data_IF_207978768282
#
_entry.id   IF_207978768282
#
_cell.length_a   1.000
_cell.length_b   1.000
_cell.length_c   1.000
_cell.angle_alpha   90.00
_cell.angle_beta   90.00
_cell.angle_gamma   90.00
#
_symmetry.space_group_name_H-M   'P 1'
#
loop_
_entity.id
_entity.type
_entity.pdbx_description
1 polymer ?
#
# COMPACT_ATOMS: atom_id res chain seq x y z
N UNK A 1 0.31 -11.15 15.01
CA UNK A 1 0.00 -10.36 16.09
C UNK A 1 1.20 -11.01 16.79
N UNK A 2 1.77 -12.00 16.64
CA UNK A 2 2.45 -12.40 17.41
C UNK A 2 4.10 -11.40 17.71
N UNK A 3 4.33 -10.56 16.93
CA UNK A 3 5.31 -10.01 16.64
C UNK A 3 5.19 -8.54 17.24
N UNK A 4 6.29 -8.55 18.56
CA UNK A 4 6.18 -7.58 19.54
C UNK A 4 6.76 -6.18 19.08
N UNK A 5 7.42 -6.16 18.05
CA UNK A 5 7.93 -4.91 17.44
C UNK A 5 7.14 -4.25 16.36
N UNK A 6 6.11 -5.14 15.92
CA UNK A 6 5.06 -4.38 14.69
C UNK A 6 4.56 -3.31 15.23
N UNK A 7 3.89 -3.09 16.30
CA UNK A 7 3.01 -1.96 16.70
C UNK A 7 3.67 -1.17 16.55
N UNK A 8 5.48 -0.71 17.14
CA UNK A 8 6.21 0.39 16.89
C UNK A 8 6.25 0.80 15.50
N UNK A 9 6.58 -0.19 14.68
CA UNK A 9 6.70 0.32 13.36
C UNK A 9 5.31 0.86 12.81
N UNK A 10 4.00 0.31 13.09
CA UNK A 10 2.98 0.82 12.53
C UNK A 10 2.62 1.91 12.96
N UNK A 11 2.62 2.29 14.64
CA UNK A 11 2.52 3.63 14.68
C UNK A 11 3.59 4.68 14.18
N UNK A 12 4.78 4.47 13.96
CA UNK A 12 5.71 5.13 12.85
C UNK A 12 5.18 5.52 11.94
N UNK A 13 4.51 4.76 11.00
CA UNK A 13 4.16 4.92 9.53
C UNK A 13 2.45 5.64 9.93
N UNK A 14 1.76 5.28 11.30
CA UNK A 14 0.66 6.47 10.87
C UNK A 14 1.05 7.45 11.08
N UNK A 15 2.29 7.74 12.22
CA UNK A 15 2.60 9.76 12.56
C UNK A 15 3.36 9.75 11.01
N UNK A 16 4.11 8.87 10.32
CA UNK A 16 4.23 9.90 9.19
C UNK A 16 3.25 10.26 8.15
N UNK A 17 1.95 9.01 7.48
CA UNK A 17 0.60 9.17 7.34
C UNK A 17 0.10 10.89 7.67
N UNK A 18 0.43 11.17 9.03
CA UNK A 18 -0.45 12.31 9.84
C UNK A 18 0.47 13.69 8.98
N UNK A 19 1.89 13.61 9.23
CA UNK A 19 3.03 14.69 8.97
C UNK A 19 2.91 14.74 7.34
N UNK A 20 2.22 14.02 6.32
CA UNK A 20 2.39 14.03 5.04
C UNK A 20 1.16 14.46 4.77
N UNK A 21 0.06 14.49 5.15
CA UNK A 21 -1.53 15.23 5.39
C UNK A 21 -2.61 14.65 4.13
N UNK A 22 -1.99 13.14 4.21
CA UNK A 22 -2.73 12.23 3.58
C UNK A 22 -1.91 12.12 2.63
N UNK A 23 -1.19 12.42 1.91
CA UNK A 23 -0.09 11.96 0.51
C UNK A 23 0.13 10.87 1.09
N UNK A 24 -0.07 9.67 1.82
CA UNK A 24 0.40 8.54 1.92
C UNK A 24 -0.42 8.04 2.25
N UNK A 25 -0.75 6.77 1.80
CA UNK A 25 -1.79 5.69 2.05
C UNK A 25 -0.84 4.37 2.82
N UNK A 26 -1.39 3.59 3.67
CA UNK A 26 -0.78 2.33 4.78
C UNK A 26 -1.55 0.96 4.13
N UNK A 27 -0.74 0.34 4.05
CA UNK A 27 -1.46 -1.11 3.90
C UNK A 27 -0.67 -2.10 5.05
N UNK A 28 -1.36 -2.94 5.79
CA UNK A 28 -1.00 -3.87 7.02
C UNK A 28 -1.11 -5.43 6.24
N UNK A 29 0.11 -5.56 6.19
CA UNK A 29 0.34 -7.02 5.95
C UNK A 29 0.53 -8.16 6.86
N UNK A 30 -0.31 -8.72 7.09
CA UNK A 30 0.00 -10.10 8.14
C UNK A 30 0.32 -11.05 7.57
N UNK A 31 1.47 -11.81 8.41
CA UNK A 31 1.69 -13.24 7.78
C UNK A 31 2.26 -14.03 8.53
N UNK A 32 1.28 -15.41 8.21
CA UNK A 32 1.51 -16.38 9.66
C UNK A 32 0.44 -16.18 10.90
N UNK A 33 -0.83 -15.57 10.15
CA UNK A 33 -1.70 -15.41 11.16
C UNK A 33 -2.75 -15.38 10.59
N UNK A 34 -3.58 -16.38 11.71
CA UNK A 34 -4.82 -17.39 10.82
C UNK A 34 -5.92 -16.05 10.80
N UNK A 35 -5.90 -15.20 11.69
CA UNK A 35 -7.47 -14.02 11.92
C UNK A 35 -7.40 -13.03 10.42
N UNK A 36 -5.53 -12.53 10.53
CA UNK A 36 -5.43 -11.59 9.15
C UNK A 36 -4.62 -11.65 8.25
N UNK A 37 -4.52 -12.91 7.48
CA UNK A 37 -3.58 -13.57 7.03
C UNK A 37 -3.76 -13.02 5.64
N UNK A 38 -3.14 -12.72 4.85
CA UNK A 38 -3.32 -12.10 3.38
C UNK A 38 -2.82 -13.20 2.51
N UNK A 39 -3.29 -13.02 1.45
CA UNK A 39 -2.43 -14.79 0.77
C UNK A 39 -1.32 -14.02 -0.11
N UNK A 40 -1.75 -12.65 -0.82
CA UNK A 40 -0.92 -11.86 -0.96
C UNK A 40 1.18 -11.52 -0.15
N UNK A 41 0.43 -11.49 1.15
CA UNK A 41 2.17 -11.27 1.97
C UNK A 41 3.33 -11.68 1.70
N UNK A 42 3.08 -13.99 1.18
CA UNK A 42 4.60 -13.58 1.11
C UNK A 42 5.05 -13.59 -0.33
N UNK A 43 4.11 -13.32 -1.01
CA UNK A 43 4.68 -12.64 -2.78
C UNK A 43 5.51 -11.27 -2.66
N UNK A 44 4.41 -10.43 -2.20
CA UNK A 44 5.40 -9.28 -1.64
C UNK A 44 6.04 -9.07 -0.60
N UNK A 45 6.65 -9.92 0.32
CA UNK A 45 7.48 -10.14 1.28
C UNK A 45 8.73 -10.75 0.42
N UNK A 46 8.36 -11.45 -0.69
CA UNK A 46 9.60 -12.01 -1.78
C UNK A 46 9.94 -11.00 -2.34
N UNK A 47 9.22 -10.26 -2.85
CA UNK A 47 9.32 -9.06 -3.44
C UNK A 47 10.38 -7.80 -3.29
N UNK A 48 9.90 -7.54 -2.14
CA UNK A 48 10.64 -6.53 -1.21
C UNK A 48 12.33 -6.91 -0.83
N UNK A 49 12.22 -8.55 -0.75
CA UNK A 49 13.50 -9.19 0.03
C UNK A 49 13.37 -9.18 1.73
N UNK A 50 12.24 -9.14 2.33
CA UNK A 50 11.92 -8.76 3.92
C UNK A 50 12.58 -10.18 4.66
N UNK A 51 13.46 -10.03 5.06
CA UNK A 51 14.01 -10.82 5.66
C UNK A 51 13.35 -11.48 7.57
N UNK A 52 12.81 -10.25 7.82
CA UNK A 52 12.31 -10.26 9.20
C UNK A 52 11.17 -9.30 9.36
N UNK A 53 10.42 -9.50 10.58
CA UNK A 53 9.78 -8.50 10.97
C UNK A 53 9.64 -7.75 11.95
N UNK A 54 9.63 -6.61 12.65
CA UNK A 54 8.34 -5.75 11.37
C UNK A 54 9.61 -5.03 10.14
N UNK A 55 9.17 -5.11 8.92
CA UNK A 55 9.72 -4.41 7.80
C UNK A 55 8.56 -3.45 7.26
N UNK A 56 8.87 -2.11 6.95
CA UNK A 56 8.25 -1.16 6.15
C UNK A 56 8.00 -0.84 4.80
N UNK A 57 7.44 -0.69 3.67
CA UNK A 57 8.15 -0.98 2.72
C UNK A 57 7.38 0.69 1.96
N UNK A 58 8.61 1.28 0.80
CA UNK A 58 7.97 2.77 0.68
C UNK A 58 7.83 2.37 -0.87
N UNK A 59 6.39 2.98 -1.35
CA UNK A 59 6.81 3.18 -2.94
C UNK A 59 7.32 1.75 -3.58
N UNK A 60 7.89 0.84 -3.30
CA UNK A 60 8.44 -0.15 -4.07
C UNK A 60 9.98 0.20 -3.60
N UNK A 61 10.43 1.31 -3.65
CA UNK A 61 11.70 1.71 -3.78
C UNK A 61 12.76 1.65 -2.31
N UNK A 62 12.17 1.58 -0.92
CA UNK A 62 12.81 1.73 0.25
C UNK A 62 12.50 0.28 0.90
N UNK A 63 13.11 -0.38 2.16
CA UNK A 63 12.88 -0.81 2.83
C UNK A 63 13.16 -0.40 4.12
N UNK A 64 12.58 -0.35 5.73
CA UNK A 64 12.39 0.52 6.55
C UNK A 64 12.09 -0.78 7.82
N UNK A 65 14.01 -0.62 8.62
CA UNK A 65 13.79 -1.16 9.27
C UNK A 65 14.06 -0.75 10.61
N UNK A 66 13.60 -0.05 12.13
CA UNK A 66 13.78 0.34 13.17
C UNK A 66 13.08 -0.26 14.39
N UNK A 67 13.59 0.36 15.46
CA UNK A 67 13.32 0.05 16.59
C UNK A 67 12.47 1.31 17.17
N UNK A 68 13.33 2.32 17.03
CA UNK A 68 12.89 3.67 17.48
C UNK A 68 11.89 4.29 16.34
N UNK A 69 10.82 4.64 16.79
CA UNK A 69 9.43 5.03 16.33
C UNK A 69 9.62 6.60 16.02
N UNK A 70 10.74 7.69 16.33
CA UNK A 70 10.90 9.10 15.43
C UNK A 70 11.66 8.60 14.55
N UNK A 71 12.59 7.75 14.48
CA UNK A 71 13.79 7.46 13.41
C UNK A 71 12.85 6.92 12.51
N UNK A 72 12.26 5.66 12.20
CA UNK A 72 11.15 5.31 11.60
C UNK A 72 10.45 6.12 10.81
N UNK A 73 10.06 7.08 11.61
CA UNK A 73 8.58 7.68 11.45
C UNK A 73 9.59 9.04 10.05
N UNK A 74 10.47 9.53 10.58
CA UNK A 74 11.55 10.55 9.66
C UNK A 74 11.75 9.63 8.44
N UNK A 75 12.33 8.57 8.88
CA UNK A 75 12.81 7.76 7.35
C UNK A 75 11.49 7.79 6.45
N UNK A 76 10.56 7.12 6.85
CA UNK A 76 9.56 7.19 6.10
C UNK A 76 8.80 8.27 5.17
N UNK A 77 9.00 9.68 5.66
CA UNK A 77 8.49 10.85 5.57
C UNK A 77 9.54 11.24 4.29
N UNK A 78 10.81 10.97 4.57
CA UNK A 78 12.10 11.52 3.95
C UNK A 78 11.93 10.58 2.74
N UNK A 79 11.84 9.18 2.76
CA UNK A 79 11.82 8.45 1.57
C UNK A 79 10.74 8.86 0.86
N UNK A 80 9.61 8.97 1.30
CA UNK A 80 8.32 8.84 0.51
C UNK A 80 8.38 10.61 -0.26
N UNK A 81 8.99 12.00 0.19
CA UNK A 81 8.98 12.84 -0.14
C UNK A 81 10.11 12.83 -1.28
N UNK A 82 11.60 12.65 -0.91
CA UNK A 82 12.56 12.21 -2.06
C UNK A 82 12.27 11.16 -3.30
N UNK A 83 11.13 10.33 -2.86
CA UNK A 83 10.42 9.22 -4.25
C UNK A 83 9.36 10.42 -5.03
N UNK A 84 8.97 11.13 -4.22
CA UNK A 84 7.85 12.42 -4.79
C UNK A 84 8.54 13.36 -6.07
N UNK A 85 9.60 13.64 -5.46
CA UNK A 85 10.56 14.75 -5.65
C UNK A 85 11.46 14.44 -7.22
N UNK A 86 11.74 12.91 -7.04
CA UNK A 86 12.50 12.08 -8.10
C UNK A 86 11.93 11.42 -9.06
N UNK A 87 10.97 11.23 -8.48
CA UNK A 87 9.51 10.33 -9.78
C UNK A 87 8.56 11.40 -9.76
N UNK A 88 8.29 12.49 -10.66
CA UNK A 88 6.72 13.18 -10.14
C UNK A 88 5.61 12.17 -11.10
N UNK A 89 4.43 12.19 -9.91
CA UNK A 89 3.70 11.28 -10.19
C UNK A 89 3.15 11.54 -11.81
N UNK A 90 3.20 10.48 -12.36
CA UNK A 90 2.63 10.69 -13.95
C UNK A 90 0.90 9.83 -14.24
N UNK A 91 0.53 9.46 -13.63
CA UNK A 91 -1.26 8.93 -13.32
C UNK A 91 -1.82 9.46 -12.40
N UNK A 92 -3.18 9.74 -12.60
CA UNK A 92 -4.27 9.88 -12.10
C UNK A 92 -4.94 8.88 -11.47
N UNK A 93 -5.77 8.87 -10.34
CA UNK A 93 -6.89 7.83 -9.86
C UNK A 93 -8.05 8.19 -9.85
N UNK A 94 -9.37 8.01 -10.52
CA UNK A 94 -10.88 8.16 -10.24
C UNK A 94 -11.10 6.60 -9.98
N UNK A 95 -11.72 6.47 -8.71
CA UNK A 95 -12.51 5.21 -8.48
C UNK A 95 -13.68 5.25 -7.93
N UNK A 96 -14.50 4.51 -8.19
CA UNK A 96 -15.72 3.80 -7.09
C UNK A 96 -16.14 2.63 -6.66
N UNK A 97 -16.48 2.08 -5.66
CA UNK A 97 -16.87 0.91 -5.57
C UNK A 97 -18.49 0.70 -4.85
N UNK A 98 -18.85 -0.88 -5.19
CA UNK A 98 -20.24 -0.78 -4.54
C UNK A 98 -20.21 -2.58 -4.10
N UNK A 99 -20.58 -2.68 -3.28
CA UNK A 99 -20.87 -3.66 -2.18
C UNK A 99 -22.20 -4.60 -2.76
N UNK A 100 -22.37 -5.70 -3.43
CA UNK A 100 -23.47 -5.83 -3.65
C UNK A 100 -23.65 -7.54 -3.28
N UNK A 101 -24.68 -8.07 -1.59
CA UNK A 101 -24.19 -9.14 -0.95
C UNK A 101 -22.67 -9.42 -0.56
N UNK A 102 -22.28 -10.51 -1.30
CA UNK A 102 -20.63 -10.93 -0.92
C UNK A 102 -19.90 -10.24 -2.30
N UNK A 103 -20.43 -9.54 -3.22
CA UNK A 103 -19.38 -9.57 -4.49
C UNK A 103 -19.46 -7.82 -4.27
N UNK A 104 -17.66 -7.29 -4.41
CA UNK A 104 -17.36 -6.23 -4.46
C UNK A 104 -16.70 -5.53 -5.75
N UNK A 105 -17.23 -4.93 -6.23
CA UNK A 105 -17.11 -4.13 -7.78
C UNK A 105 -16.47 -2.68 -7.75
N UNK A 106 -15.17 -2.50 -8.50
CA UNK A 106 -14.43 -1.40 -8.31
C UNK A 106 -14.31 -1.33 -9.68
N UNK A 107 -14.58 0.43 -10.25
CA UNK A 107 -14.39 0.59 -11.50
C UNK A 107 -13.61 1.93 -11.39
N UNK A 108 -12.88 1.77 -11.92
CA UNK A 108 -11.10 2.35 -12.46
C UNK A 108 -11.19 3.07 -13.42
N UNK A 109 -11.08 5.20 -13.56
CA UNK A 109 -10.35 5.34 -14.52
C UNK A 109 -9.18 6.20 -14.38
N UNK A 110 -8.29 5.43 -14.61
CA UNK A 110 -6.70 5.72 -14.94
C UNK A 110 -6.14 6.91 -15.90
N UNK A 111 -5.86 7.79 -15.35
CA UNK A 111 -5.23 8.82 -16.27
C UNK A 111 -3.96 8.33 -16.41
N UNK A 112 -3.43 8.81 -17.65
CA UNK A 112 -2.27 9.01 -17.74
C UNK A 112 -2.01 9.58 -18.49
N UNK A 113 -0.42 10.26 -18.22
CA UNK A 113 0.50 11.61 -18.28
C UNK A 113 1.16 10.99 -19.84
N UNK A 114 1.89 9.71 -20.00
CA UNK A 114 2.89 9.73 -20.69
C UNK A 114 2.49 7.75 -20.84
N UNK A 115 3.04 7.48 -22.51
CA UNK A 115 2.43 5.70 -23.42
C UNK A 115 3.89 5.34 -22.27
N UNK A 116 3.58 4.38 -21.69
CA UNK A 116 3.83 3.50 -21.23
C UNK A 116 2.94 1.81 -20.84
N UNK A 117 3.85 0.89 -20.10
CA UNK A 117 3.51 -0.36 -19.59
C UNK A 117 3.28 -0.16 -17.91
N UNK A 118 1.71 0.21 -17.83
CA UNK A 118 1.41 0.18 -16.11
C UNK A 118 0.91 -0.78 -15.49
N UNK A 119 1.10 -1.04 -14.22
CA UNK A 119 0.68 -2.81 -13.02
C UNK A 119 0.11 -1.47 -12.57
N UNK A 120 -1.59 -2.44 -12.55
CA UNK A 120 -2.60 -2.12 -11.71
C UNK A 120 -3.00 -2.51 -10.64
N UNK A 121 -2.99 -2.46 -9.25
CA UNK A 121 -3.00 -3.46 -8.21
C UNK A 121 -4.35 -2.54 -7.15
N UNK A 122 -5.03 -3.51 -7.25
CA UNK A 122 -6.68 -2.98 -6.39
C UNK A 122 -6.24 -4.03 -5.35
N UNK A 123 -7.03 -3.67 -4.16
CA UNK A 123 -6.51 -4.22 -2.72
C UNK A 123 -8.03 -3.66 -1.77
N UNK A 124 -8.48 -4.91 -1.45
CA UNK A 124 -9.42 -4.35 0.01
C UNK A 124 -8.66 -4.61 1.35
N UNK A 125 -8.74 -3.66 1.85
CA UNK A 125 -8.48 -3.35 3.34
C UNK A 125 -9.55 -2.97 4.32
N UNK A 126 -9.47 -3.75 5.54
CA UNK A 126 -10.28 -3.29 6.45
C UNK A 126 -9.18 -2.53 7.50
N UNK A 127 -10.31 -2.00 8.46
CA UNK A 127 -9.70 -0.71 9.76
C UNK A 127 -10.76 -1.15 10.86
N UNK A 128 -9.95 -0.72 11.89
CA UNK A 128 -11.27 -0.82 13.24
C UNK A 128 -11.17 -2.49 13.91
N UNK A 129 -10.13 -3.15 13.35
CA UNK A 129 -10.28 -4.97 13.69
C UNK A 129 -9.71 -5.25 15.08
N UNK A 130 -10.42 -5.10 16.07
CA UNK A 130 -9.82 -5.05 17.20
C UNK A 130 -9.65 -6.82 17.92
N UNK A 131 -8.49 -7.10 18.56
CA UNK A 131 -7.52 -8.36 18.42
C UNK A 131 -6.83 -8.32 19.38
N UNK A 132 -5.79 -9.62 19.33
CA UNK A 132 -4.19 -10.07 20.01
C UNK A 132 -3.32 -9.04 19.36
N UNK A 133 -3.04 -8.83 19.77
CA UNK A 133 -1.57 -8.15 19.45
C UNK A 133 -0.60 -8.62 20.81
N UNK A 134 0.96 -9.52 20.15
CA UNK A 134 1.84 -9.19 21.71
C UNK A 134 2.68 -7.29 21.20
N UNK A 135 2.86 -6.39 22.18
CA UNK A 135 2.77 -4.99 22.12
C UNK A 135 4.37 -4.71 23.01
N UNK A 136 5.49 -5.16 22.43
CA UNK A 136 6.44 -4.84 23.33
C UNK A 136 6.87 -5.93 24.45
N UNK A 137 5.98 -7.35 23.86
CA UNK A 137 6.40 -8.49 24.75
C UNK A 137 5.01 -8.34 26.28
N UNK A 138 4.15 -7.41 26.07
CA UNK A 138 3.11 -7.54 26.77
C UNK A 138 1.36 -7.91 25.81
N UNK A 139 0.79 -8.95 26.35
CA UNK A 139 -0.09 -9.14 25.32
C UNK A 139 -1.66 -8.08 25.48
N UNK A 140 -2.24 -7.89 24.20
CA UNK A 140 -3.09 -6.73 24.36
C UNK A 140 -4.25 -7.37 23.50
N UNK A 141 -5.21 -7.56 24.01
CA UNK A 141 -6.30 -8.43 23.51
C UNK A 141 -7.35 -7.51 22.88
N UNK A 142 -7.40 -5.90 23.02
CA UNK A 142 -8.14 -5.02 22.82
C UNK A 142 -7.23 -4.13 21.48
N UNK A 143 -6.52 -4.09 20.74
CA UNK A 143 -5.38 -3.96 19.86
C UNK A 143 -6.44 -3.35 18.82
N UNK A 144 -6.38 -2.33 18.27
CA UNK A 144 -7.35 -2.19 17.17
C UNK A 144 -6.14 -2.01 15.70
N UNK A 145 -6.00 -3.25 14.90
CA UNK A 145 -5.66 -3.01 13.40
C UNK A 145 -6.29 -2.38 12.38
N UNK A 146 -5.24 -1.47 11.60
CA UNK A 146 -6.39 -1.03 10.52
C UNK A 146 -5.05 -1.05 9.53
N UNK A 147 -5.84 -0.69 8.01
CA UNK A 147 -4.83 -0.75 6.98
C UNK A 147 -5.21 -2.14 6.83
N UNK A 148 -5.38 -3.23 7.19
CA UNK A 148 -5.10 -4.41 7.24
C UNK A 148 -5.64 -5.25 5.77
N UNK A 149 -4.84 -5.98 4.95
CA UNK A 149 -5.21 -6.26 3.64
C UNK A 149 -5.49 -7.46 4.11
N UNK A 150 -6.90 -7.65 3.27
CA UNK A 150 -7.79 -8.88 3.12
C UNK A 150 -7.90 -9.44 2.04
N UNK A 151 -8.04 -8.71 1.21
CA UNK A 151 -8.18 -8.81 -0.30
C UNK A 151 -7.35 -8.61 -1.41
N UNK A 152 -6.67 -9.50 -2.05
CA UNK A 152 -5.95 -8.81 -3.41
C UNK A 152 -6.97 -9.19 -4.61
N UNK A 153 -7.81 -8.01 -5.32
CA UNK A 153 -8.80 -7.86 -5.91
C UNK A 153 -8.05 -8.24 -7.57
N UNK A 154 -6.92 -7.82 -7.54
CA UNK A 154 -5.73 -8.58 -8.64
C UNK A 154 -4.88 -9.24 -8.57
N UNK A 155 -4.32 -9.60 -9.48
CA UNK A 155 -2.91 -10.32 -9.12
C UNK A 155 -2.31 -9.38 -8.28
N UNK A 156 -0.93 -9.87 -7.29
CA UNK A 156 -0.23 -9.31 -6.50
C UNK A 156 0.91 -8.84 -7.16
N UNK A 157 0.75 -9.20 -8.80
CA UNK A 157 1.71 -8.48 -9.84
C UNK A 157 1.12 -7.55 -10.59
N UNK A 158 -0.10 -6.89 -9.92
CA UNK A 158 -0.81 -5.94 -10.60
C UNK A 158 -1.25 -6.71 -12.65
N UNK A 159 -2.35 -5.54 -12.52
CA UNK A 159 -3.31 -6.15 -13.71
C UNK A 159 -2.44 -5.24 -14.44
N UNK A 160 -1.54 -5.80 -15.75
CA UNK A 160 -0.95 -4.86 -17.01
C UNK A 160 -1.73 -3.89 -17.30
N UNK A 161 -1.69 -2.99 -18.23
CA UNK A 161 -2.52 -1.83 -18.66
C UNK A 161 -1.13 -0.95 -19.60
N UNK A 162 -1.36 -1.48 -20.90
CA UNK A 162 -0.40 -0.77 -22.34
C UNK A 162 -1.10 0.50 -22.59
N UNK A 163 -0.21 1.50 -22.75
CA UNK A 163 -0.56 2.74 -22.99
C UNK A 163 0.02 3.08 -23.87
N UNK A 164 -0.51 3.37 -25.24
CA UNK A 164 0.44 3.61 -26.48
C UNK A 164 0.28 5.10 -26.85
N UNK A 165 -0.34 5.69 -26.29
CA UNK A 165 -0.03 7.47 -26.73
C UNK A 165 -0.13 8.53 -25.05
N UNK A 166 0.24 9.65 -25.10
CA UNK A 166 0.59 9.73 -23.83
C UNK A 166 -1.05 11.15 -23.93
N UNK A 167 -1.51 11.44 -22.69
CA UNK A 167 -2.54 11.88 -21.89
C UNK A 167 -4.05 11.22 -21.95
N UNK A 168 -3.78 9.72 -22.14
CA UNK A 168 -5.47 8.34 -22.20
C UNK A 168 -6.15 8.45 -20.64
N UNK A 169 -7.47 8.75 -20.84
CA UNK A 169 -8.04 7.68 -20.11
C UNK A 169 -8.07 5.89 -20.20
N UNK A 170 -7.86 5.24 -19.03
CA UNK A 170 -8.06 4.05 -18.99
C UNK A 170 -9.18 3.54 -18.65
N UNK A 171 -10.18 2.97 -18.56
CA UNK A 171 -10.94 2.39 -17.84
C UNK A 171 -10.85 1.37 -17.62
N UNK A 172 -10.80 0.40 -16.49
CA UNK A 172 -10.95 -0.86 -15.83
C UNK A 172 -11.83 -1.20 -14.61
N UNK A 173 -12.42 -2.05 -15.08
CA UNK A 173 -13.52 -2.90 -13.71
C UNK A 173 -12.85 -3.92 -13.15
N UNK A 174 -13.33 -4.24 -12.05
CA UNK A 174 -12.42 -5.62 -11.22
C UNK A 174 -14.06 -5.98 -10.10
N UNK A 175 -13.45 -7.24 -10.17
CA UNK A 175 -14.68 -7.73 -8.92
C UNK A 175 -14.10 -8.63 -8.04
N UNK A 176 -14.36 -8.57 -6.55
CA UNK A 176 -13.93 -10.16 -5.91
C UNK A 176 -14.81 -10.06 -4.69
N UNK A 177 -14.82 -11.27 -4.29
CA UNK A 177 -15.53 -11.99 -3.00
C UNK A 177 -15.20 -11.69 -1.74
N UNK A 178 -15.95 -11.23 -1.30
CA UNK A 178 -15.86 -10.42 0.54
C UNK A 178 -16.20 -11.59 1.02
N UNK A 179 -15.34 -11.97 2.17
CA UNK A 179 -15.86 -12.77 3.19
C UNK A 179 -16.71 -12.02 4.19
N UNK A 180 -17.82 -13.17 4.93
CA UNK A 180 -19.31 -12.63 4.87
C UNK A 180 -18.82 -11.57 6.85
N UNK A 181 -17.36 -12.31 7.30
CA UNK A 181 -16.93 -12.26 8.40
C UNK A 181 -16.25 -10.97 8.53
N UNK A 182 -16.15 -10.19 7.85
CA UNK A 182 -15.82 -9.11 7.13
C UNK A 182 -16.39 -7.72 7.59
N UNK A 183 -16.05 -6.49 7.91
CA UNK A 183 -17.21 -5.86 8.51
C UNK A 183 -17.33 -4.60 7.08
N UNK A 184 -18.14 -4.58 6.22
CA UNK A 184 -17.98 -3.26 5.30
C UNK A 184 -18.36 -2.04 5.49
N UNK A 185 -18.68 -2.10 7.08
CA UNK A 185 -18.74 -0.42 7.32
C UNK A 185 -16.99 0.20 7.21
N UNK A 186 -16.31 -0.72 7.94
CA UNK A 186 -14.84 -0.47 8.38
C UNK A 186 -13.80 -1.08 6.95
N UNK A 187 -14.82 -0.99 5.88
CA UNK A 187 -13.65 -1.50 4.36
C UNK A 187 -13.20 -0.15 3.23
N UNK A 188 -12.17 -0.07 3.08
CA UNK A 188 -11.79 0.71 2.08
C UNK A 188 -10.85 -0.04 0.66
N UNK A 189 -10.95 0.56 -0.48
CA UNK A 189 -10.31 -0.06 -1.24
C UNK A 189 -9.31 1.30 -1.65
N UNK A 190 -7.63 0.32 -2.27
CA UNK A 190 -7.04 0.73 -2.80
C UNK A 190 -6.58 0.46 -3.55
N UNK A 191 -6.47 1.46 -4.25
CA UNK A 191 -5.42 1.13 -6.00
C UNK A 191 -4.43 1.51 -5.91
N UNK A 192 -3.27 0.81 -5.81
CA UNK A 192 -1.83 1.28 -6.26
C UNK A 192 -1.49 1.26 -7.89
N UNK A 193 -0.74 2.48 -8.63
CA UNK A 193 -0.08 1.97 -9.79
C UNK A 193 0.89 1.95 -9.92
N UNK A 194 1.84 0.98 -10.47
CA UNK A 194 3.06 1.21 -10.82
C UNK A 194 3.77 0.88 -12.34
N UNK A 195 4.72 2.15 -12.51
CA UNK A 195 5.35 2.06 -13.60
C UNK A 195 7.22 1.55 -13.75
N UNK A 196 7.16 1.09 -14.42
CA UNK A 196 8.96 0.58 -14.91
C UNK A 196 9.75 1.79 -14.54
N UNK A 197 10.89 1.28 -13.87
CA UNK A 197 12.23 2.41 -13.29
C UNK A 197 12.70 2.76 -14.33
N UNK A 198 12.74 2.46 -15.80
CA UNK A 198 13.32 2.41 -16.69
C UNK A 198 15.45 2.84 -16.39
N UNK A 199 15.80 3.60 -16.66
CA UNK A 199 16.89 4.38 -16.27
C UNK A 199 17.21 4.97 -15.00
N UNK A 200 16.31 5.34 -14.13
CA UNK A 200 16.52 6.05 -12.31
C UNK A 200 17.26 5.21 -11.94
N UNK A 201 18.31 6.12 -11.20
CA UNK A 201 19.35 5.43 -10.35
C UNK A 201 17.98 5.28 -8.89
N UNK A 202 18.43 4.79 -7.90
CA UNK A 202 18.35 4.83 -6.24
C UNK A 202 18.49 6.24 -5.57
N UNK A 203 17.62 6.57 -5.21
CA UNK A 203 17.00 7.39 -4.26
C UNK A 203 17.98 7.64 -3.26
N UNK A 204 18.77 8.91 -2.90
CA UNK A 204 19.94 9.34 -2.02
C UNK A 204 19.46 10.15 -0.75
N UNK A 205 20.56 9.76 0.50
CA UNK A 205 20.42 11.28 1.07
C UNK A 205 19.68 10.59 2.59
N UNK A 206 18.95 9.59 2.65
CA UNK A 206 18.58 8.80 3.84
C UNK A 206 19.30 7.87 4.79
N UNK A 207 19.87 7.69 6.03
CA UNK A 207 20.29 7.08 7.13
C UNK A 207 20.24 5.39 6.29
N UNK A 208 21.32 5.00 5.97
CA UNK A 208 21.42 3.90 5.73
C UNK A 208 21.13 2.65 6.51
N UNK A 209 21.55 3.21 8.05
CA UNK A 209 21.21 2.24 8.70
C UNK A 209 20.08 2.11 9.20
N UNK A 210 18.78 2.57 9.08
CA UNK A 210 17.71 2.31 8.86
C UNK A 210 17.15 2.12 7.73
N UNK A 211 17.25 2.82 6.14
CA UNK A 211 16.66 2.49 5.17
C UNK A 211 17.66 1.28 4.15
N UNK A 212 17.19 0.82 3.56
CA UNK A 212 17.98 0.15 2.23
C UNK A 212 17.10 0.53 1.02
N UNK A 213 17.59 1.27 0.14
CA UNK A 213 17.23 1.26 -1.20
C UNK A 213 17.05 0.23 -1.95
N UNK A 214 16.13 0.17 -2.79
CA UNK A 214 16.82 -0.54 -3.94
C UNK A 214 15.68 -0.93 -5.00
N UNK A 215 15.81 -1.69 -6.28
CA UNK A 215 14.82 -2.13 -7.46
C UNK A 215 14.19 -3.18 -6.75
N UNK A 216 12.87 -2.96 -6.50
CA UNK A 216 11.88 -4.27 -5.54
C UNK A 216 11.32 -4.32 -6.52
N UNK A 217 12.05 -5.73 -7.87
CA UNK A 217 11.61 -5.57 -8.91
C UNK A 217 11.56 -5.18 -10.30
N UNK A 218 10.68 -4.99 -11.23
CA UNK A 218 10.97 -3.94 -12.92
C UNK A 218 10.19 -3.17 -12.47
N UNK A 219 9.66 -2.49 -11.32
CA UNK A 219 8.54 -1.21 -11.17
C UNK A 219 8.31 -0.44 -9.95
N UNK A 220 8.30 0.76 -9.81
CA UNK A 220 8.24 1.55 -8.48
C UNK A 220 6.42 1.91 -8.68
N UNK A 221 5.80 2.26 -7.04
CA UNK A 221 4.83 2.51 -7.13
C UNK A 221 4.74 4.30 -7.58
N UNK A 222 3.81 4.73 -8.65
CA UNK A 222 3.29 6.13 -8.93
C UNK A 222 2.61 7.04 -8.57
N UNK A 223 1.44 5.81 -8.20
CA UNK A 223 0.39 6.40 -7.79
C UNK A 223 -0.45 5.44 -6.83
N UNK A 224 -1.13 6.00 -5.88
CA UNK A 224 -2.08 5.59 -4.74
C UNK A 224 -2.73 5.77 -4.43
N UNK A 225 -4.15 5.31 -4.48
CA UNK A 225 -5.77 6.03 -3.60
C UNK A 225 -6.05 5.32 -2.50
N UNK A 226 -6.58 5.69 -1.92
CA UNK A 226 -7.98 4.80 -1.48
C UNK A 226 -9.19 5.41 -0.67
N UNK A 227 -10.04 4.83 -1.15
CA UNK A 227 -11.83 5.08 -0.77
C UNK A 227 -12.53 4.75 0.08
N UNK A 228 -13.19 4.69 0.99
CA UNK A 228 -13.86 3.84 1.64
C UNK A 228 -15.24 3.22 0.72
N UNK A 229 -15.89 1.84 0.84
CA UNK A 229 -16.07 1.00 -0.17
C UNK A 229 -17.81 1.64 -0.04
N UNK A 230 -18.23 2.10 -1.09
CA UNK A 230 -19.52 2.54 -1.20
C UNK A 230 -19.30 4.25 -1.83
N UNK A 231 -18.00 4.38 -1.49
CA UNK A 231 -17.65 5.92 -1.98
C UNK A 231 -16.83 6.18 -2.80
N UNK A 232 -17.04 7.12 -3.77
CA UNK A 232 -16.66 7.65 -4.99
C UNK A 232 -14.79 8.55 -5.01
N UNK A 233 -13.88 8.38 -5.39
CA UNK A 233 -12.43 9.10 -5.42
C UNK A 233 -12.68 10.40 -6.58
N UNK A 234 -12.68 11.14 -7.20
CA UNK A 234 -12.52 11.62 -8.48
C UNK A 234 -11.44 12.05 -8.51
N UNK A 235 -10.81 12.16 -9.97
CA UNK A 235 -9.57 12.72 -10.18
C UNK A 235 -9.26 13.55 -9.71
N UNK A 236 -8.03 14.14 -8.92
CA UNK A 236 -7.34 14.68 -8.25
C UNK A 236 -5.73 15.16 -9.08
N UNK A 237 -5.68 15.57 -9.93
CA UNK A 237 -4.28 15.93 -10.16
C UNK A 237 -3.43 16.69 -9.51
N UNK A 238 -2.57 15.69 -8.41
CA UNK A 238 -1.92 16.62 -7.41
C UNK A 238 -0.40 17.26 -8.13
#
# INVERSE_FOLDING_TARGET
>A
TWCGYCPMLGSAFESAKSQMNGSLELVSLHGSDSNYEFSGTNTLASRFRVQGFPTGVVDARATINNDDQSVTSKAAVDVATETADSYPVTTGIACSSTLSGNTINVDLDLYVKEADTYRVTVLLLEDNITGYQNNGGRSDNNYVHNDVARLAITSMNGERVEVSEDYQVVKKSFSGTVKSSWDPDNMKVLIYVEKPYGDRDKVDGVDSRVVNYGNYGDTYIDNCRAVKVGETADLELK
#
